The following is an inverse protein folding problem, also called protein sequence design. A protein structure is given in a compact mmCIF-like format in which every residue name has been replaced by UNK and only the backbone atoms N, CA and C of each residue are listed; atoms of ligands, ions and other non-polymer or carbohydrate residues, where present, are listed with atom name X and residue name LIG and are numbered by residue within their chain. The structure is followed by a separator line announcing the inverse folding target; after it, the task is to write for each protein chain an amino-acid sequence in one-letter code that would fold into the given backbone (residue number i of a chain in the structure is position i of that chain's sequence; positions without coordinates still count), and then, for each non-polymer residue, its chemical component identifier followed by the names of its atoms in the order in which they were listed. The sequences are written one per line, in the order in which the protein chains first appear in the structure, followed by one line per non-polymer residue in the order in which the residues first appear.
data_IF_901727762352
#
_entry.id   IF_901727762352
#
_cell.length_a   1.000
_cell.length_b   1.000
_cell.length_c   1.000
_cell.angle_alpha   90.00
_cell.angle_beta   90.00
_cell.angle_gamma   90.00
#
_symmetry.space_group_name_H-M   'P 1'
#
loop_
_entity.id
_entity.type
_entity.pdbx_description
1 polymer ?
#
# COMPACT_ATOMS: atom_id res chain seq x y z
N UNK A 1 19.91 -27.99 13.19
CA UNK A 1 19.21 -26.71 13.95
C UNK A 1 19.10 -25.64 12.93
N UNK A 2 17.69 -24.75 12.79
CA UNK A 2 17.09 -24.42 11.93
C UNK A 2 16.86 -22.55 12.73
N UNK A 3 17.76 -21.94 11.78
CA UNK A 3 17.62 -20.12 12.42
C UNK A 3 16.70 -19.73 11.13
N UNK A 4 15.87 -18.79 11.21
CA UNK A 4 15.42 -17.73 10.57
C UNK A 4 16.02 -16.55 10.48
N UNK A 5 16.38 -15.57 10.19
CA UNK A 5 16.97 -14.45 9.95
C UNK A 5 16.11 -13.17 9.26
N UNK A 6 15.27 -12.36 9.83
CA UNK A 6 14.82 -11.13 9.15
C UNK A 6 15.77 -10.19 8.28
N UNK A 7 16.74 -10.15 8.44
CA UNK A 7 17.35 -9.19 8.08
C UNK A 7 19.07 -10.01 8.13
N UNK A 8 19.89 -9.15 7.10
CA UNK A 8 21.24 -9.74 6.61
C UNK A 8 22.19 -9.40 8.17
N UNK A 9 22.64 -10.58 8.28
CA UNK A 9 23.32 -10.88 9.80
C UNK A 9 24.12 -11.75 9.89
N UNK A 10 25.65 -11.54 10.42
CA UNK A 10 26.64 -12.58 10.83
C UNK A 10 26.46 -13.38 11.50
N UNK A 11 26.35 -14.62 11.64
CA UNK A 11 25.93 -15.81 12.27
C UNK A 11 27.43 -16.35 12.80
N UNK A 12 27.43 -16.40 14.08
CA UNK A 12 28.87 -16.87 14.64
C UNK A 12 28.17 -18.34 14.90
N UNK A 13 29.24 -19.65 14.96
CA UNK A 13 29.48 -20.50 15.71
C UNK A 13 30.61 -20.63 16.56
N UNK A 14 29.91 -21.10 17.71
CA UNK A 14 31.73 -21.56 18.61
C UNK A 14 30.91 -22.65 19.15
N UNK A 15 32.32 -23.65 19.22
CA UNK A 15 31.96 -24.78 19.80
C UNK A 15 33.88 -24.80 21.03
N UNK A 16 33.51 -25.59 21.86
CA UNK A 16 34.77 -25.97 22.82
C UNK A 16 35.01 -27.45 22.72
N UNK A 17 36.21 -27.54 22.24
CA UNK A 17 36.61 -29.26 22.31
C UNK A 17 37.44 -29.80 23.80
N UNK A 18 37.31 -30.87 23.90
CA UNK A 18 37.74 -31.58 24.87
C UNK A 18 39.03 -31.08 25.84
N UNK A 19 40.06 -30.27 25.13
CA UNK A 19 41.14 -29.61 25.22
C UNK A 19 40.67 -28.44 26.00
N UNK A 20 39.67 -27.85 26.14
CA UNK A 20 39.30 -26.62 26.65
C UNK A 20 39.60 -25.51 25.46
N UNK A 21 39.83 -25.58 24.01
CA UNK A 21 40.01 -24.94 23.22
C UNK A 21 38.83 -24.19 22.47
N UNK A 22 38.38 -23.03 22.21
CA UNK A 22 37.47 -22.40 21.36
C UNK A 22 37.86 -22.57 20.18
N UNK A 23 36.64 -23.07 19.32
CA UNK A 23 36.51 -22.50 17.80
C UNK A 23 35.73 -22.31 17.49
N UNK A 24 36.06 -20.99 16.42
CA UNK A 24 34.81 -19.86 16.49
C UNK A 24 34.77 -19.74 15.06
N UNK A 25 33.68 -20.49 14.38
CA UNK A 25 33.23 -19.64 12.85
C UNK A 25 32.66 -18.51 13.32
N UNK A 26 32.53 -17.87 11.45
CA UNK A 26 32.10 -16.44 10.98
C UNK A 26 31.29 -16.76 10.00
N UNK A 27 29.79 -16.79 9.74
CA UNK A 27 29.32 -16.36 8.05
C UNK A 27 28.14 -15.55 8.12
N UNK A 28 28.77 -14.48 6.85
CA UNK A 28 27.38 -13.10 6.90
C UNK A 28 26.34 -14.34 6.28
N UNK A 29 25.25 -14.16 6.78
CA UNK A 29 24.07 -14.52 5.74
C UNK A 29 23.24 -13.49 5.31
N UNK A 30 23.42 -13.14 4.02
CA UNK A 30 22.34 -12.45 3.17
C UNK A 30 21.03 -12.67 3.13
N UNK A 31 19.86 -12.10 3.63
CA UNK A 31 18.57 -12.80 3.55
C UNK A 31 18.30 -11.56 2.32
N UNK A 32 18.13 -12.02 1.02
CA UNK A 32 17.99 -11.71 -0.17
C UNK A 32 16.25 -11.09 -0.16
N UNK A 33 15.67 -11.63 0.64
CA UNK A 33 14.11 -10.54 0.74
C UNK A 33 13.68 -10.59 2.41
N UNK A 34 14.07 -9.64 2.93
CA UNK A 34 13.62 -9.37 4.78
C UNK A 34 12.32 -8.90 4.99
N UNK A 35 11.56 -10.05 5.08
CA UNK A 35 10.60 -10.52 5.04
C UNK A 35 9.33 -10.14 4.60
N UNK A 36 8.21 -10.94 4.31
CA UNK A 36 7.03 -10.63 3.46
C UNK A 36 6.44 -9.18 3.25
N UNK A 37 6.69 -8.37 3.69
CA UNK A 37 6.01 -6.72 3.14
C UNK A 37 7.41 -5.70 2.36
N UNK A 38 8.59 -6.46 2.80
CA UNK A 38 9.71 -5.85 2.14
C UNK A 38 10.10 -6.08 0.88
N UNK A 39 9.63 -7.34 0.03
CA UNK A 39 9.52 -7.38 -1.74
C UNK A 39 9.20 -5.89 -1.90
N UNK A 40 10.33 -5.22 -3.28
CA UNK A 40 9.67 -4.80 -3.91
C UNK A 40 8.24 -4.70 -4.65
N UNK A 41 6.96 -3.87 -4.51
CA UNK A 41 6.27 -4.40 -4.44
C UNK A 41 6.15 -4.65 -6.38
N UNK A 42 6.42 -5.22 -7.17
CA UNK A 42 6.34 -5.27 -8.38
C UNK A 42 5.06 -4.38 -9.09
N UNK A 43 5.62 -3.64 -9.72
CA UNK A 43 4.85 -2.77 -10.75
C UNK A 43 3.56 -3.45 -11.34
N UNK A 44 2.68 -3.02 -10.40
CA UNK A 44 1.33 -3.97 -10.48
C UNK A 44 1.08 -3.78 -12.11
N UNK A 45 0.80 -4.54 -12.99
CA UNK A 45 0.11 -4.89 -14.55
C UNK A 45 0.70 -3.01 -14.88
N UNK A 46 0.77 -3.51 -15.62
CA UNK A 46 0.46 -1.94 -16.69
C UNK A 46 -0.53 -1.61 -17.51
N UNK A 47 -1.82 -1.16 -16.85
CA UNK A 47 -2.92 -1.28 -16.54
C UNK A 47 -3.33 0.24 -17.19
N UNK A 48 -2.88 1.27 -15.90
CA UNK A 48 -3.50 2.42 -15.95
C UNK A 48 -1.73 3.32 -15.40
N UNK A 49 -2.04 4.65 -15.72
CA UNK A 49 -1.05 5.69 -14.95
C UNK A 49 -0.86 5.74 -13.84
N UNK A 50 -0.22 6.23 -13.16
CA UNK A 50 -0.23 6.36 -11.30
C UNK A 50 -0.36 7.49 -11.40
N UNK A 51 -1.08 7.27 -10.40
CA UNK A 51 -2.30 8.77 -9.64
C UNK A 51 -3.81 8.22 -10.06
N UNK A 52 -4.24 7.19 -11.12
CA UNK A 52 -5.52 6.68 -11.69
C UNK A 52 -6.10 6.47 -10.22
N UNK A 53 -7.37 7.24 -9.92
CA UNK A 53 -8.03 6.52 -8.95
C UNK A 53 -9.25 5.79 -9.84
N UNK A 54 -9.69 4.61 -9.17
CA UNK A 54 -10.58 3.51 -9.63
C UNK A 54 -11.58 4.05 -8.60
N UNK A 55 -13.11 3.76 -8.76
CA UNK A 55 -14.09 3.65 -8.18
C UNK A 55 -14.99 2.60 -7.92
N UNK A 56 -15.76 2.04 -6.99
CA UNK A 56 -16.47 0.78 -7.06
C UNK A 56 -17.64 1.11 -6.23
N UNK A 57 -19.09 1.03 -6.38
CA UNK A 57 -20.06 1.27 -5.35
C UNK A 57 -20.52 0.00 -5.50
N UNK A 58 -20.74 -0.76 -4.05
CA UNK A 58 -21.39 -1.81 -3.39
C UNK A 58 -22.84 -1.29 -2.78
N UNK A 59 -23.82 -2.10 -3.00
CA UNK A 59 -25.01 -1.87 -1.87
C UNK A 59 -25.06 -3.00 -1.21
N UNK A 60 -25.46 -2.32 0.67
CA UNK A 60 -25.43 -2.68 1.72
C UNK A 60 -26.91 -2.91 1.65
N UNK A 61 -27.28 -3.85 2.80
CA UNK A 61 -28.92 -3.61 3.60
C UNK A 61 -28.50 -2.34 4.28
N UNK A 62 -30.08 -2.18 4.46
CA UNK A 62 -30.32 -0.83 5.61
C UNK A 62 -30.13 0.72 4.41
N UNK A 63 -29.93 0.60 2.84
CA UNK A 63 -29.92 1.13 2.08
C UNK A 63 -28.19 2.08 1.85
N UNK A 64 -27.50 1.20 2.62
CA UNK A 64 -26.47 1.63 3.04
C UNK A 64 -25.42 1.74 1.46
N UNK A 65 -24.36 2.18 1.46
CA UNK A 65 -23.60 1.47 0.32
C UNK A 65 -22.14 2.13 0.80
N UNK A 66 -21.40 0.93 -0.17
CA UNK A 66 -19.65 0.85 0.57
C UNK A 66 -18.99 1.51 -0.90
N UNK A 67 -18.24 2.33 -0.47
CA UNK A 67 -17.19 2.71 -1.54
C UNK A 67 -15.71 1.77 -1.51
N UNK A 68 -15.45 1.58 -2.96
CA UNK A 68 -14.27 0.91 -2.67
C UNK A 68 -13.26 1.96 -3.59
N UNK A 69 -12.50 2.81 -3.00
CA UNK A 69 -11.31 3.09 -3.97
C UNK A 69 -10.63 2.81 -4.24
N UNK A 70 -9.47 2.52 -5.35
CA UNK A 70 -8.07 2.49 -5.16
C UNK A 70 -7.43 3.36 -6.01
N UNK A 71 -6.38 3.58 -5.54
CA UNK A 71 -5.32 4.59 -6.34
C UNK A 71 -3.98 3.42 -6.74
N UNK A 72 -3.96 4.28 -7.92
CA UNK A 72 -2.91 3.52 -8.55
C UNK A 72 -1.33 3.94 -8.02
N UNK A 73 -0.42 3.58 -7.65
CA UNK A 73 0.45 4.09 -7.24
C UNK A 73 1.33 3.24 -6.29
N UNK A 74 2.84 3.05 -6.70
CA UNK A 74 3.81 2.10 -6.33
C UNK A 74 4.17 1.75 -4.96
N UNK A 75 3.84 3.14 -3.63
CA UNK A 75 3.71 2.66 -2.65
C UNK A 75 5.07 2.50 -1.50
N UNK A 76 6.29 3.35 -2.55
CA UNK A 76 7.65 2.75 -1.68
C UNK A 76 8.14 3.38 -0.12
N UNK A 77 8.31 2.12 0.61
CA UNK A 77 8.59 2.50 1.94
C UNK A 77 9.76 3.79 2.26
N UNK A 78 11.08 3.29 1.13
CA UNK A 78 12.46 4.04 1.39
C UNK A 78 13.28 3.14 2.23
N UNK A 79 12.85 1.40 2.55
CA UNK A 79 13.68 0.49 2.95
C UNK A 79 14.23 -0.55 1.98
N UNK A 80 13.26 -0.33 0.72
CA UNK A 80 13.79 -1.50 -0.27
C UNK A 80 15.10 -0.77 -0.73
N UNK A 81 15.52 -1.66 -1.52
CA UNK A 81 17.35 -2.02 -2.03
C UNK A 81 16.93 -2.31 -3.87
N UNK A 82 17.33 -1.80 -4.55
CA UNK A 82 17.50 -1.88 -5.91
C UNK A 82 18.08 -2.85 -6.63
N UNK A 83 18.41 -3.60 -7.51
CA UNK A 83 19.38 -4.28 -7.59
C UNK A 83 20.38 -3.73 -8.03
N UNK A 84 20.85 -2.76 -8.27
CA UNK A 84 21.82 -1.98 -8.28
C UNK A 84 22.30 -1.87 -6.66
N UNK A 85 21.91 -2.11 -5.99
CA UNK A 85 22.33 -1.69 -4.51
C UNK A 85 21.74 -0.48 -3.82
N UNK A 86 21.20 0.27 -5.11
CA UNK A 86 20.79 1.68 -3.85
C UNK A 86 19.38 1.52 -3.71
N UNK A 87 19.38 2.41 -2.58
CA UNK A 87 18.14 2.90 -1.47
C UNK A 87 16.96 3.77 -2.43
N UNK A 88 15.64 2.74 -2.65
CA UNK A 88 14.84 3.26 -3.33
C UNK A 88 13.92 4.54 -2.22
N UNK A 89 14.34 5.39 -2.70
CA UNK A 89 13.45 6.67 -1.66
C UNK A 89 12.18 6.37 -1.84
N UNK A 90 11.37 6.75 -0.52
CA UNK A 90 9.98 6.67 0.00
C UNK A 90 9.29 7.64 -1.15
N UNK A 91 8.16 7.00 -1.48
CA UNK A 91 7.54 7.43 -2.50
C UNK A 91 5.77 7.11 -2.41
N UNK A 92 4.82 7.33 -1.77
CA UNK A 92 3.79 7.35 -1.10
C UNK A 92 2.80 8.35 -1.40
N UNK A 93 1.37 7.62 -1.53
CA UNK A 93 0.23 8.66 -1.23
C UNK A 93 0.66 9.33 0.08
N UNK A 94 -0.11 10.35 0.24
CA UNK A 94 0.19 11.07 1.81
C UNK A 94 -1.51 11.77 2.43
N UNK A 95 -2.30 11.85 1.43
CA UNK A 95 -3.67 12.80 1.82
C UNK A 95 -4.65 11.95 0.73
N UNK A 96 -5.69 11.57 1.51
CA UNK A 96 -6.49 11.13 0.63
C UNK A 96 -8.22 11.85 1.25
N UNK A 97 -8.77 12.81 0.55
CA UNK A 97 -9.97 13.58 0.85
C UNK A 97 -11.23 13.02 0.10
N UNK A 98 -12.52 12.60 0.56
CA UNK A 98 -13.68 12.06 0.38
C UNK A 98 -14.68 13.06 0.18
N UNK A 99 -15.26 13.58 -0.43
CA UNK A 99 -16.16 14.83 -0.73
C UNK A 99 -17.31 14.31 -1.46
N UNK A 100 -18.39 14.97 -1.04
CA UNK A 100 -19.96 15.55 -1.88
C UNK A 100 -20.47 16.34 -1.72
N UNK A 101 -21.66 17.04 -2.44
CA UNK A 101 -22.01 18.27 -2.51
C UNK A 101 -21.99 19.26 -1.48
N UNK A 102 -21.96 18.53 -0.32
CA UNK A 102 -22.37 18.78 1.11
C UNK A 102 -21.32 18.95 1.55
N UNK A 103 -20.22 18.96 1.34
CA UNK A 103 -19.08 18.71 2.00
C UNK A 103 -17.65 17.90 2.21
N UNK A 104 -16.59 18.19 2.52
CA UNK A 104 -16.11 16.83 2.74
C UNK A 104 -16.38 15.70 4.16
N UNK A 105 -16.64 14.52 3.60
CA UNK A 105 -16.92 12.88 4.20
C UNK A 105 -16.12 12.89 5.31
N UNK A 106 -14.53 12.41 4.64
CA UNK A 106 -13.46 11.93 5.25
C UNK A 106 -12.21 12.53 4.62
N UNK A 107 -11.48 12.55 5.44
CA UNK A 107 -10.08 13.39 5.30
C UNK A 107 -9.10 12.28 6.12
N UNK A 108 -7.99 11.67 5.40
CA UNK A 108 -6.81 10.77 5.42
C UNK A 108 -6.10 11.03 5.59
N UNK A 109 -4.85 11.04 6.28
CA UNK A 109 -3.47 11.08 6.45
C UNK A 109 -3.06 9.80 6.31
N UNK A 110 -2.54 9.57 5.14
CA UNK A 110 -1.45 8.26 5.30
C UNK A 110 0.26 8.08 5.32
N UNK A 111 0.57 6.71 5.16
CA UNK A 111 1.84 7.12 4.95
C UNK A 111 2.26 5.72 3.74
N UNK A 112 3.89 5.18 4.05
CA UNK A 112 4.23 4.65 3.18
C UNK A 112 4.07 3.03 3.43
N UNK A 113 3.40 2.90 4.78
CA UNK A 113 3.25 1.87 5.20
C UNK A 113 1.70 1.05 4.48
N UNK A 114 0.96 1.46 4.06
CA UNK A 114 0.50 1.20 2.84
C UNK A 114 0.36 0.30 1.90
N UNK A 115 -0.31 -1.17 1.22
CA UNK A 115 0.01 -2.21 0.41
C UNK A 115 0.18 -0.81 -0.95
N UNK A 116 1.15 -1.18 -2.07
CA UNK A 116 0.84 -0.69 -3.48
C UNK A 116 -0.50 -0.98 -3.98
N UNK A 117 -1.02 0.32 -5.11
CA UNK A 117 -2.37 0.36 -5.37
C UNK A 117 -2.92 0.54 -4.74
N UNK A 118 -3.17 1.51 -3.15
CA UNK A 118 -3.87 0.95 -2.08
C UNK A 118 -5.47 0.97 -2.04
N UNK A 119 -6.19 0.09 -1.58
CA UNK A 119 -7.70 0.10 -1.38
C UNK A 119 -8.06 0.92 -0.22
N UNK A 120 -9.13 1.79 -0.23
CA UNK A 120 -10.21 2.00 0.55
C UNK A 120 -11.41 1.98 0.82
N UNK A 121 -11.79 1.58 1.64
CA UNK A 121 -13.07 1.26 1.91
C UNK A 121 -14.09 2.38 2.88
N UNK A 122 -15.29 2.66 2.22
CA UNK A 122 -16.37 3.69 3.20
C UNK A 122 -17.49 2.91 3.56
N UNK A 123 -18.24 2.45 4.17
CA UNK A 123 -19.42 2.71 4.60
C UNK A 123 -20.01 3.99 4.88
N UNK A 124 -21.48 4.16 3.93
CA UNK A 124 -21.90 5.53 4.18
C UNK A 124 -23.58 5.10 4.26
N UNK A 125 -23.94 5.58 4.98
CA UNK A 125 -25.43 5.80 5.97
C UNK A 125 -26.50 6.23 4.57
N UNK A 126 -26.35 6.70 3.67
CA UNK A 126 -27.54 7.29 1.71
C UNK A 126 -26.39 7.87 0.74
N UNK A 127 -26.58 7.45 -0.11
CA UNK A 127 -26.19 7.20 -1.62
C UNK A 127 -25.66 9.11 -2.22
N UNK A 128 -24.40 9.12 -1.72
CA UNK A 128 -23.38 10.08 -1.88
C UNK A 128 -24.11 10.59 -3.61
N UNK A 129 -24.71 11.77 -4.20
CA UNK A 129 -25.50 12.26 -5.08
C UNK A 129 -24.23 12.70 -6.11
N UNK A 130 -22.70 12.67 -5.36
CA UNK A 130 -21.30 13.41 -6.54
C UNK A 130 -20.52 12.84 -5.47
N UNK A 131 -19.77 11.74 -6.10
CA UNK A 131 -18.41 11.41 -5.20
C UNK A 131 -17.29 12.61 -5.86
N UNK A 132 -16.53 13.12 -4.79
CA UNK A 132 -15.41 13.58 -5.22
C UNK A 132 -14.09 13.00 -4.20
N UNK A 133 -13.38 13.02 -5.08
CA UNK A 133 -12.08 12.23 -4.25
C UNK A 133 -11.03 12.74 -4.60
N UNK A 134 -9.69 13.70 -3.69
CA UNK A 134 -9.00 14.40 -4.20
C UNK A 134 -7.83 13.56 -3.80
N UNK A 135 -6.61 13.64 -4.26
CA UNK A 135 -5.41 12.74 -3.12
C UNK A 135 -4.19 13.25 -3.66
N UNK A 136 -3.58 13.25 -2.60
CA UNK A 136 -1.82 13.58 -3.20
C UNK A 136 -0.59 12.90 -2.65
N UNK A 137 0.56 12.99 -3.23
CA UNK A 137 1.52 12.18 -3.24
C UNK A 137 2.92 13.08 -2.36
N UNK A 138 3.83 12.27 -1.37
CA UNK A 138 5.03 12.85 -1.14
C UNK A 138 5.80 13.80 -2.18
N UNK A 139 5.46 13.31 -3.23
CA UNK A 139 6.32 14.16 -4.14
C UNK A 139 5.38 15.51 -4.73
N UNK A 140 4.32 15.95 -4.12
CA UNK A 140 3.49 17.32 -4.22
C UNK A 140 2.57 16.52 -5.49
N UNK A 141 2.75 15.45 -6.45
CA UNK A 141 1.72 15.55 -7.33
C UNK A 141 -0.05 15.28 -6.80
N UNK A 142 -0.78 15.41 -7.65
CA UNK A 142 -2.41 15.88 -7.25
C UNK A 142 -2.83 14.94 -7.60
N UNK A 143 -4.06 14.26 -7.64
CA UNK A 143 -5.15 13.42 -7.99
C UNK A 143 -6.30 13.70 -7.75
N UNK A 144 -7.34 13.53 -9.03
CA UNK A 144 -8.41 13.97 -8.28
C UNK A 144 -9.92 12.91 -9.43
N UNK A 145 -11.14 12.66 -8.39
CA UNK A 145 -11.44 11.77 -9.26
C UNK A 145 -13.24 12.39 -9.05
N UNK A 146 -14.07 13.10 -10.25
CA UNK A 146 -15.34 13.20 -9.86
C UNK A 146 -16.20 12.53 -10.58
N UNK A 147 -17.23 12.22 -9.99
CA UNK A 147 -17.94 11.12 -10.50
C UNK A 147 -19.71 11.44 -9.67
N UNK A 148 -20.05 11.72 -10.65
CA UNK A 148 -21.85 12.27 -10.83
C UNK A 148 -22.77 10.95 -9.89
N UNK A 149 -23.30 10.71 -9.10
CA UNK A 149 -24.74 9.54 -9.21
C UNK A 149 -24.82 9.11 -10.57
N UNK A 150 -24.73 7.75 -11.18
CA UNK A 150 -25.89 7.88 -12.14
C UNK A 150 -26.86 7.23 -11.55
N UNK A 151 -28.03 8.11 -11.92
CA UNK A 151 -29.54 7.69 -11.53
C UNK A 151 -29.69 6.39 -12.21
N UNK A 152 -29.70 5.04 -12.03
CA UNK A 152 -30.45 3.79 -12.52
C UNK A 152 -31.33 4.44 -13.43
N UNK A 153 -31.38 4.45 -14.59
CA UNK A 153 -32.43 4.68 -15.79
C UNK A 153 -32.70 2.80 -16.14
N UNK A 154 -33.03 2.23 -15.30
CA UNK A 154 -33.83 1.03 -15.63
C UNK A 154 -35.17 0.80 -15.59
N UNK A 155 -35.88 1.41 -16.51
CA UNK A 155 -37.25 1.43 -16.38
C UNK A 155 -37.56 0.36 -17.88
N UNK A 156 -37.37 -1.01 -17.23
CA UNK A 156 -37.65 -1.81 -18.33
C UNK A 156 -38.93 -3.37 -18.07
N UNK A 157 -39.98 -2.36 -18.19
CA UNK A 157 -41.35 -3.52 -17.70
C UNK A 157 -41.18 -5.00 -17.87
#
# INVERSE_FOLDING_TARGET
MNIRLEQTTPVRAAARDSDGVWHVASVRVEVMNPGGCTAAGGSGSAENPIGTIAMKRFRRPNSATRLKLRITHPMDTGLVTDEDGAVVPAYYVDTVTLADNAGPIADLVTSAALATNPDFYFDLPDRLQTVRVTASDSKGLTFDLLEASRRDRDGRT
#
